data_IF_290093340869
#
_entry.id   IF_290093340869
#
_cell.length_a   1.000
_cell.length_b   1.000
_cell.length_c   1.000
_cell.angle_alpha   90.00
_cell.angle_beta   90.00
_cell.angle_gamma   90.00
#
_symmetry.space_group_name_H-M   'P 1'
#
loop_
_entity.id
_entity.type
_entity.pdbx_description
1 polymer ?
#
# COMPACT_ATOMS: atom_id res chain seq x y z
N UNK A 1 -18.43 28.34 -15.83
CA UNK A 1 -17.97 26.76 -16.16
C UNK A 1 -16.43 27.34 -16.21
N UNK A 2 -15.23 28.12 -16.43
CA UNK A 2 -13.87 28.40 -16.11
C UNK A 2 -13.59 27.44 -14.56
N UNK A 3 -14.38 28.96 -13.88
CA UNK A 3 -14.39 28.75 -12.69
C UNK A 3 -14.52 27.55 -11.67
N UNK A 4 -15.65 27.12 -12.19
CA UNK A 4 -15.97 25.74 -11.66
C UNK A 4 -15.05 24.56 -11.55
N UNK A 5 -14.28 24.68 -13.23
CA UNK A 5 -13.36 23.50 -13.46
C UNK A 5 -11.69 24.15 -12.84
N UNK A 6 -11.71 24.80 -12.69
CA UNK A 6 -10.80 25.90 -11.36
C UNK A 6 -10.75 25.27 -9.87
N UNK A 7 -11.59 25.41 -9.30
CA UNK A 7 -12.06 24.85 -7.94
C UNK A 7 -11.85 23.43 -8.42
N UNK A 8 -12.33 22.90 -8.88
CA UNK A 8 -12.59 21.33 -8.99
C UNK A 8 -11.27 20.78 -8.79
N UNK A 9 -9.98 21.55 -10.14
CA UNK A 9 -8.92 20.96 -9.65
C UNK A 9 -8.07 21.43 -8.27
N UNK A 10 -8.66 22.63 -8.20
CA UNK A 10 -7.79 23.07 -6.20
C UNK A 10 -8.08 22.01 -5.71
N UNK A 11 -9.30 21.34 -5.94
CA UNK A 11 -9.90 20.76 -4.86
C UNK A 11 -9.27 18.99 -4.91
N UNK A 12 -9.03 18.75 -5.79
CA UNK A 12 -8.24 17.33 -6.34
C UNK A 12 -6.90 17.93 -5.82
N UNK A 13 -6.15 18.60 -6.07
CA UNK A 13 -4.71 18.98 -5.72
C UNK A 13 -4.99 19.62 -4.40
N UNK A 14 -5.55 19.62 -3.87
CA UNK A 14 -5.67 19.16 -1.56
C UNK A 14 -5.58 17.75 -1.42
N UNK A 15 -6.69 17.17 -2.13
CA UNK A 15 -7.06 15.88 -1.68
C UNK A 15 -5.58 15.07 -2.62
N UNK A 16 -4.69 15.49 -3.39
CA UNK A 16 -3.70 14.81 -3.77
C UNK A 16 -2.18 14.87 -2.62
N UNK A 17 -2.25 15.95 -1.65
CA UNK A 17 -1.23 16.89 -1.16
C UNK A 17 -1.35 16.03 -0.10
N UNK A 18 -3.11 15.89 0.88
CA UNK A 18 -3.50 15.36 1.73
C UNK A 18 -3.44 13.80 1.76
N UNK A 19 -3.03 13.18 0.29
CA UNK A 19 -2.65 11.86 0.15
C UNK A 19 -1.47 11.51 0.22
N UNK A 20 -0.49 12.59 0.05
CA UNK A 20 1.02 12.26 0.16
C UNK A 20 1.59 12.53 1.46
N UNK A 21 0.58 13.14 2.28
CA UNK A 21 1.14 13.24 4.14
C UNK A 21 0.76 12.10 4.34
N UNK A 22 -0.73 11.03 3.83
CA UNK A 22 -1.08 9.79 4.52
C UNK A 22 -0.02 8.78 4.27
N UNK A 23 0.24 8.66 2.72
CA UNK A 23 1.54 7.73 2.47
C UNK A 23 2.84 8.52 3.13
N UNK A 24 3.20 9.37 3.24
CA UNK A 24 4.60 9.43 3.98
C UNK A 24 4.05 9.10 5.40
N UNK A 25 3.10 9.04 6.03
CA UNK A 25 2.99 8.40 7.22
C UNK A 25 3.01 6.97 7.00
N UNK A 26 2.66 6.51 6.07
CA UNK A 26 2.06 4.87 5.58
C UNK A 26 3.58 4.30 5.98
N UNK A 27 4.63 4.62 5.12
CA UNK A 27 6.34 4.58 4.86
C UNK A 27 6.77 4.72 6.26
N UNK A 28 6.57 5.73 7.23
CA UNK A 28 7.12 5.78 8.98
C UNK A 28 6.23 4.92 8.87
N UNK A 29 5.14 4.49 9.15
CA UNK A 29 4.59 3.21 10.00
C UNK A 29 5.20 1.59 9.63
N UNK A 30 5.75 1.80 8.24
CA UNK A 30 6.51 0.62 7.63
C UNK A 30 7.86 0.50 8.09
N UNK A 31 8.25 1.47 8.38
CA UNK A 31 9.57 1.53 8.98
C UNK A 31 10.13 0.96 10.60
N UNK A 32 9.27 0.69 11.11
CA UNK A 32 9.05 0.25 12.12
C UNK A 32 9.74 -1.17 12.19
N UNK A 33 10.06 -2.07 13.20
CA UNK A 33 10.27 -3.55 13.17
C UNK A 33 9.19 -4.68 13.57
N UNK A 34 7.89 -3.72 13.85
CA UNK A 34 6.70 -4.66 13.45
C UNK A 34 5.57 -3.37 13.35
N UNK A 35 5.02 -3.85 12.30
CA UNK A 35 4.04 -2.45 11.55
C UNK A 35 2.84 -2.50 12.84
N UNK A 36 2.55 -1.32 13.23
CA UNK A 36 1.47 -1.93 14.19
C UNK A 36 -0.02 -1.12 14.05
N UNK A 37 -0.76 -2.33 13.86
CA UNK A 37 -2.01 -2.72 13.29
C UNK A 37 -2.91 -1.89 13.24
N UNK A 38 -3.40 -1.07 14.07
CA UNK A 38 -4.48 -0.08 14.31
C UNK A 38 -4.03 1.22 13.47
N UNK A 39 -2.55 1.62 14.25
CA UNK A 39 -2.52 3.29 13.04
C UNK A 39 -2.11 2.47 11.81
N UNK A 40 -1.80 1.74 11.06
CA UNK A 40 -1.81 1.17 10.34
C UNK A 40 -3.53 1.31 8.89
N UNK A 41 -3.77 0.10 9.89
CA UNK A 41 -5.45 0.54 9.22
C UNK A 41 -5.84 1.95 9.09
N UNK A 42 -5.57 2.17 9.95
CA UNK A 42 -6.55 4.16 10.03
C UNK A 42 -5.98 4.82 9.30
N UNK A 43 -4.71 4.42 8.80
CA UNK A 43 -4.08 5.21 7.69
C UNK A 43 -3.92 4.62 6.41
N UNK A 44 -4.21 3.20 6.10
CA UNK A 44 -5.13 2.44 4.69
C UNK A 44 -6.08 3.09 4.62
N UNK A 45 -7.19 3.04 5.96
CA UNK A 45 -8.94 3.61 5.73
C UNK A 45 -8.79 4.89 4.90
N UNK A 46 -7.78 5.92 5.16
CA UNK A 46 -7.80 7.47 5.11
C UNK A 46 -6.97 7.39 3.68
N UNK A 47 -6.04 6.77 3.33
CA UNK A 47 -5.56 6.81 1.96
C UNK A 47 -6.66 6.16 0.76
N UNK A 48 -7.46 4.39 1.02
CA UNK A 48 -8.69 4.51 0.55
C UNK A 48 -9.38 5.26 -0.22
N UNK A 49 -10.38 6.55 1.46
CA UNK A 49 -11.13 7.22 1.30
C UNK A 49 -10.48 8.68 0.12
N UNK A 50 -9.25 8.78 0.40
CA UNK A 50 -8.52 9.95 -0.54
C UNK A 50 -8.44 9.28 -1.95
N UNK A 51 -7.98 8.29 -2.59
CA UNK A 51 -8.01 7.69 -3.48
C UNK A 51 -9.61 7.76 -4.46
N UNK A 52 -10.48 7.51 -3.41
CA UNK A 52 -11.97 7.34 -3.80
C UNK A 52 -12.72 8.90 -4.49
N UNK A 53 -12.09 9.66 -3.57
CA UNK A 53 -12.48 11.29 -4.03
C UNK A 53 -11.78 11.44 -4.86
N UNK A 54 -10.57 11.52 -5.26
CA UNK A 54 -9.55 11.54 -6.08
C UNK A 54 -10.29 11.34 -7.31
N UNK A 55 -10.68 9.60 -7.39
CA UNK A 55 -11.32 9.10 -8.64
C UNK A 55 -12.67 9.95 -8.99
N UNK A 56 -13.59 10.07 -8.11
CA UNK A 56 -14.65 10.88 -8.26
C UNK A 56 -14.43 12.21 -8.78
N UNK A 57 -13.40 13.14 -8.24
CA UNK A 57 -12.91 14.24 -8.71
C UNK A 57 -12.64 14.49 -10.15
N UNK A 58 -12.15 13.20 -10.43
CA UNK A 58 -11.55 12.84 -11.95
C UNK A 58 -12.59 12.54 -12.68
N UNK A 59 -13.51 11.85 -12.52
CA UNK A 59 -14.57 11.35 -13.23
C UNK A 59 -15.45 12.76 -13.62
N UNK A 60 -15.55 14.19 -12.40
CA UNK A 60 -16.56 14.71 -12.55
C UNK A 60 -15.58 15.93 -13.50
N UNK A 61 -13.92 15.80 -14.02
CA UNK A 61 -13.45 16.55 -14.43
C UNK A 61 -13.80 16.39 -15.94
N UNK A 62 -13.64 15.28 -16.14
CA UNK A 62 -14.28 14.23 -17.49
C UNK A 62 -15.24 15.40 -18.07
N UNK A 63 -16.24 15.08 -17.01
CA UNK A 63 -17.66 15.56 -17.65
C UNK A 63 -17.44 16.51 -18.14
N UNK A 64 -16.92 18.16 -17.18
CA UNK A 64 -17.04 19.52 -17.25
C UNK A 64 -16.43 19.42 -18.24
N UNK A 65 -15.37 18.72 -19.00
CA UNK A 65 -14.50 18.63 -20.02
C UNK A 65 -15.08 18.10 -21.36
N UNK A 66 -16.42 17.55 -21.22
CA UNK A 66 -16.75 17.28 -22.49
C UNK A 66 -17.70 18.12 -22.64
N UNK A 67 -18.68 18.44 -21.56
CA UNK A 67 -19.50 19.84 -21.49
C UNK A 67 -18.63 20.98 -22.11
N UNK A 68 -17.70 21.58 -21.55
CA UNK A 68 -17.12 22.75 -22.15
C UNK A 68 -16.28 22.47 -23.43
N UNK A 69 -16.49 21.04 -24.01
CA UNK A 69 -15.53 20.75 -25.07
C UNK A 69 -14.10 21.64 -25.30
N UNK A 70 -13.28 21.36 -23.88
CA UNK A 70 -11.88 22.14 -23.60
C UNK A 70 -11.25 20.70 -22.74
N UNK A 71 -10.09 20.34 -23.45
CA UNK A 71 -9.43 18.86 -23.17
C UNK A 71 -7.46 20.16 -22.10
N UNK A 72 -7.48 19.31 -21.23
CA UNK A 72 -5.79 19.38 -20.42
C UNK A 72 -5.08 19.21 -21.92
N UNK A 73 -4.14 20.42 -21.97
CA UNK A 73 -3.22 20.86 -20.78
C UNK A 73 -4.28 22.52 -21.08
N UNK A 74 -5.58 22.70 -21.40
CA UNK A 74 -6.19 23.82 -21.14
C UNK A 74 -4.84 25.20 -21.52
N UNK A 75 -4.40 24.88 -22.56
CA UNK A 75 -3.51 25.97 -23.62
C UNK A 75 -4.08 27.40 -23.42
N UNK A 76 -5.18 27.68 -23.62
CA UNK A 76 -6.67 28.85 -23.11
C UNK A 76 -5.91 29.69 -21.78
N UNK A 77 -5.76 28.88 -21.08
CA UNK A 77 -5.99 29.03 -19.49
C UNK A 77 -4.86 29.11 -18.52
N UNK A 78 -3.93 30.17 -18.62
CA UNK A 78 -2.57 30.26 -17.61
C UNK A 78 -2.55 29.46 -16.44
N UNK A 79 -3.73 29.89 -15.58
CA UNK A 79 -4.25 28.94 -14.02
C UNK A 79 -4.42 27.63 -14.14
N UNK A 80 -5.54 27.67 -14.97
CA UNK A 80 -5.74 26.10 -15.13
C UNK A 80 -4.24 25.25 -15.43
N UNK A 81 -3.87 25.26 -16.64
CA UNK A 81 -2.53 24.88 -17.16
C UNK A 81 -1.65 24.81 -15.60
N UNK A 82 -1.34 25.85 -14.80
CA UNK A 82 -0.23 25.76 -14.12
C UNK A 82 -1.06 24.29 -12.41
N UNK A 83 -2.10 24.58 -12.73
CA UNK A 83 -3.36 23.73 -11.56
C UNK A 83 -2.96 22.14 -11.91
N UNK A 84 -2.90 21.89 -13.33
CA UNK A 84 -2.70 21.09 -14.05
C UNK A 84 -1.42 20.38 -14.00
N UNK A 85 -0.24 21.29 -13.78
CA UNK A 85 1.06 20.61 -14.16
C UNK A 85 1.10 20.08 -12.56
N UNK A 86 0.60 20.84 -11.90
CA UNK A 86 1.22 20.49 -10.55
C UNK A 86 0.28 19.10 -9.43
N UNK A 87 -0.99 18.90 -10.56
CA UNK A 87 -1.41 17.60 -9.75
C UNK A 87 -0.45 16.90 -10.87
N UNK A 88 -0.24 17.13 -12.03
CA UNK A 88 0.88 15.96 -12.85
C UNK A 88 1.90 15.56 -12.30
N UNK A 89 2.44 16.68 -11.72
CA UNK A 89 3.61 16.46 -10.89
C UNK A 89 3.75 15.65 -9.40
N UNK A 90 2.97 15.96 -8.79
CA UNK A 90 2.50 15.70 -7.74
C UNK A 90 1.66 13.99 -7.37
N UNK A 91 0.91 13.68 -8.67
CA UNK A 91 0.52 12.18 -9.07
C UNK A 91 1.71 11.76 -9.29
N UNK A 92 2.41 11.81 -9.77
CA UNK A 92 3.70 10.83 -10.78
C UNK A 92 4.77 10.53 -9.02
N UNK A 93 4.97 11.49 -8.41
CA UNK A 93 5.73 11.90 -7.14
C UNK A 93 4.85 10.80 -5.97
N UNK A 94 3.51 10.78 -6.01
CA UNK A 94 2.79 10.05 -4.97
C UNK A 94 2.76 8.69 -5.49
N UNK A 95 2.82 8.40 -7.21
CA UNK A 95 2.86 6.72 -7.82
C UNK A 95 4.56 5.97 -7.50
N UNK A 96 5.47 7.04 -7.37
CA UNK A 96 6.67 6.73 -7.01
C UNK A 96 6.94 6.25 -5.34
N UNK A 97 6.32 6.74 -4.59
CA UNK A 97 5.84 6.76 -3.32
C UNK A 97 5.10 5.67 -3.10
N UNK A 98 4.10 5.20 -3.34
CA UNK A 98 3.04 4.08 -3.54
C UNK A 98 3.93 2.89 -3.82
N UNK A 99 4.59 2.82 -4.58
CA UNK A 99 5.91 2.09 -5.96
C UNK A 99 6.92 1.83 -3.64
N UNK A 100 7.57 2.25 -3.88
CA UNK A 100 7.75 2.25 -2.27
C UNK A 100 7.63 1.56 -1.04
N UNK A 101 6.56 1.87 -0.82
CA UNK A 101 5.30 1.44 0.34
C UNK A 101 5.32 -0.12 -0.25
N UNK A 102 4.92 -0.28 -1.03
CA UNK A 102 4.42 -1.74 -1.75
C UNK A 102 5.69 -2.52 -1.62
N UNK A 103 6.93 -1.97 -1.88
CA UNK A 103 8.36 -2.91 -2.07
C UNK A 103 8.42 -2.94 -0.54
N UNK A 104 8.07 -2.20 0.42
CA UNK A 104 8.19 -2.66 1.78
C UNK A 104 7.37 -3.50 2.29
N UNK A 105 5.94 -3.36 1.94
CA UNK A 105 4.93 -4.69 2.59
C UNK A 105 5.36 -5.78 2.30
N UNK A 106 6.01 -6.25 0.71
CA UNK A 106 6.52 -7.18 0.56
C UNK A 106 7.65 -7.70 1.19
N UNK A 107 8.78 -6.98 1.10
CA UNK A 107 9.63 -7.60 2.19
C UNK A 107 9.03 -7.80 3.89
N UNK A 108 8.26 -7.45 4.79
CA UNK A 108 7.86 -7.72 5.73
C UNK A 108 6.81 -9.13 5.45
N UNK A 109 6.33 -9.34 4.39
CA UNK A 109 5.65 -10.67 4.20
C UNK A 109 6.03 -11.27 3.42
N UNK A 110 7.27 -11.18 2.95
CA UNK A 110 8.84 -12.37 2.89
C UNK A 110 9.24 -12.56 4.09
N UNK A 111 9.39 -12.07 5.01
CA UNK A 111 10.55 -12.11 6.44
C UNK A 111 9.58 -12.62 7.01
N UNK A 112 8.16 -12.48 7.43
CA UNK A 112 6.81 -13.32 8.06
C UNK A 112 7.09 -14.27 7.24
N UNK A 113 7.10 -14.77 6.48
CA UNK A 113 6.56 -16.05 5.84
C UNK A 113 8.04 -17.20 6.35
N UNK A 114 9.12 -16.55 5.85
CA UNK A 114 9.95 -17.07 6.81
C UNK A 114 10.26 -17.62 8.16
N UNK A 115 10.22 -16.58 8.61
CA UNK A 115 9.63 -16.68 10.02
C UNK A 115 8.90 -17.72 10.60
N UNK A 116 7.54 -18.11 10.06
CA UNK A 116 6.61 -19.12 10.23
C UNK A 116 6.44 -20.23 9.41
N UNK A 117 7.56 -20.03 8.40
CA UNK A 117 8.54 -21.58 8.00
C UNK A 117 9.35 -21.96 9.17
N UNK A 118 10.24 -21.02 9.54
CA UNK A 118 11.00 -21.60 10.75
C UNK A 118 10.99 -22.19 12.11
N UNK A 119 9.33 -21.32 12.80
CA UNK A 119 8.76 -22.12 13.48
C UNK A 119 7.78 -22.76 12.85
N UNK A 120 7.56 -23.37 12.21
CA UNK A 120 6.81 -24.49 11.87
C UNK A 120 7.70 -26.03 11.89
N UNK A 121 9.00 -25.67 11.17
CA UNK A 121 10.18 -26.92 11.37
C UNK A 121 10.62 -27.04 12.41
N UNK A 122 10.55 -26.07 13.34
CA UNK A 122 11.64 -26.44 14.67
C UNK A 122 10.56 -26.56 15.45
N UNK A 123 9.02 -26.26 15.81
CA UNK A 123 7.64 -26.56 16.66
C UNK A 123 7.72 -28.08 16.14
N UNK A 124 7.46 -28.43 14.83
CA UNK A 124 8.06 -30.47 15.01
C UNK A 124 8.67 -31.08 15.17
N UNK A 125 10.15 -30.54 15.91
CA UNK A 125 10.70 -30.97 17.17
C UNK A 125 9.97 -31.22 18.24
N UNK A 126 9.38 -31.94 18.50
CA UNK A 126 9.21 -33.12 19.39
C UNK A 126 9.58 -34.12 19.36
N UNK A 127 11.03 -33.73 19.78
CA UNK A 127 11.64 -35.10 20.42
C UNK A 127 11.53 -35.47 21.69
N UNK A 128 10.70 -34.97 22.15
CA UNK A 128 9.79 -35.70 23.31
C UNK A 128 8.56 -35.48 23.45
N UNK A 129 7.63 -36.73 23.48
CA UNK A 129 6.44 -36.50 23.93
C UNK A 129 5.27 -35.92 25.14
N UNK A 130 4.51 -35.68 25.85
CA UNK A 130 4.02 -35.26 26.96
C UNK A 130 4.58 -35.85 28.02
N UNK A 131 5.15 -37.47 27.68
CA UNK A 131 5.75 -38.40 28.60
C UNK A 131 7.26 -38.22 29.27
N UNK A 132 7.53 -37.17 28.16
CA UNK A 132 9.23 -36.56 28.35
C UNK A 132 10.01 -38.07 27.69
N UNK A 133 9.27 -39.36 26.82
CA UNK A 133 10.21 -40.32 26.13
C UNK A 133 10.25 -39.61 24.51
N UNK A 134 11.93 -40.06 24.05
CA UNK A 134 11.93 -40.19 22.77
C UNK A 134 11.27 -40.57 22.00
N UNK A 135 10.69 -40.24 21.07
CA UNK A 135 10.15 -40.66 19.96
C UNK A 135 10.70 -42.03 19.30
N UNK A 136 10.73 -43.33 19.37
CA UNK A 136 11.50 -44.04 18.86
C UNK A 136 10.93 -44.30 17.64
N UNK A 137 11.46 -43.81 16.49
CA UNK A 137 11.11 -44.50 15.24
C UNK A 137 11.61 -45.75 14.93
N UNK A 138 10.80 -46.59 14.83
CA UNK A 138 11.15 -47.86 15.00
C UNK A 138 12.35 -48.09 13.38
N UNK A 139 13.84 -48.03 13.66
CA UNK A 139 14.31 -48.85 12.45
C UNK A 139 13.93 -49.83 12.53
N UNK A 140 13.19 -50.35 11.16
CA UNK A 140 13.02 -51.59 10.88
C UNK A 140 13.96 -52.02 10.18
N UNK A 141 15.22 -52.77 10.69
CA UNK A 141 16.28 -52.95 10.20
C UNK A 141 17.04 -54.36 11.48
N UNK A 142 16.92 -55.53 10.84
CA UNK A 142 17.19 -56.71 11.35
C UNK A 142 17.35 -57.77 12.61
N UNK A 143 16.48 -58.32 12.83
CA UNK A 143 16.69 -59.48 13.54
C UNK A 143 18.88 -60.47 13.15
N UNK A 144 19.22 -59.91 14.59
CA UNK A 144 20.30 -61.21 14.45
C UNK A 144 19.90 -62.21 15.25
N UNK A 145 20.18 -63.28 14.57
CA UNK A 145 19.83 -64.80 15.58
C UNK A 145 21.10 -64.69 15.88
N UNK A 146 21.24 -65.11 17.16
CA UNK A 146 22.56 -65.76 17.88
C UNK A 146 21.76 -67.58 17.80
#
# INVERSE_FOLDING_TARGET
MNDELLLLLEQQLGHLQSLEIVMKNEELLLGYHRVPPSPFQETTEQKRFLVAAIGHAENHRLQLEEQAQITAPYEGNPALSHTWDAIKHLTTMLKDLNYRNHQMLQLHIELNTQRLNFVKKHNNQSTYGADGLESKRPALGKKISI
#
